data_IF_001945526663
#
_entry.id   IF_001945526663
#
_cell.length_a   1.000
_cell.length_b   1.000
_cell.length_c   1.000
_cell.angle_alpha   90.00
_cell.angle_beta   90.00
_cell.angle_gamma   90.00
#
_symmetry.space_group_name_H-M   'P 1'
#
loop_
_entity.id
_entity.type
_entity.pdbx_description
1 polymer ?
#
# COMPACT_ATOMS: atom_id res chain seq x y z
N UNK A 1 17.00 -25.04 -0.59
CA UNK A 1 15.82 -24.38 -0.41
C UNK A 1 14.91 -25.27 -1.37
N UNK A 2 13.54 -25.07 -1.47
CA UNK A 2 12.68 -25.28 -2.55
C UNK A 2 13.20 -23.71 -3.49
N UNK A 3 13.07 -23.59 -4.95
CA UNK A 3 13.40 -22.55 -5.79
C UNK A 3 12.11 -22.05 -5.91
N UNK A 4 12.34 -20.64 -4.66
CA UNK A 4 11.67 -19.30 -4.78
C UNK A 4 11.90 -18.55 -6.00
N UNK A 5 10.18 -18.46 -6.22
CA UNK A 5 10.16 -17.78 -7.74
C UNK A 5 10.07 -15.93 -7.51
N UNK A 6 10.74 -15.89 -8.15
CA UNK A 6 10.54 -13.89 -8.22
C UNK A 6 10.18 -13.43 -9.64
N UNK A 7 9.60 -12.81 -9.37
CA UNK A 7 8.71 -11.57 -8.10
C UNK A 7 7.56 -12.75 -7.08
N UNK A 8 7.42 -12.46 -6.52
CA UNK A 8 6.31 -13.28 -5.48
C UNK A 8 4.84 -12.47 -6.05
N UNK A 9 3.83 -13.50 -5.72
CA UNK A 9 2.24 -12.98 -5.91
C UNK A 9 1.95 -12.36 -4.80
N UNK A 10 1.95 -11.16 -5.18
CA UNK A 10 1.59 -10.02 -4.08
C UNK A 10 0.25 -10.42 -3.03
N UNK A 11 -0.68 -11.32 -3.91
CA UNK A 11 -2.08 -11.67 -3.62
C UNK A 11 -1.98 -12.39 -2.25
N UNK A 12 -0.73 -13.00 -2.56
CA UNK A 12 -0.53 -13.91 -0.72
C UNK A 12 -0.48 -13.23 0.61
N UNK A 13 0.30 -12.32 0.22
CA UNK A 13 0.52 -11.10 1.45
C UNK A 13 -0.66 -10.54 1.63
N UNK A 14 -1.80 -9.98 0.21
CA UNK A 14 -2.36 -9.56 0.88
C UNK A 14 -3.83 -10.35 1.76
N UNK A 15 -3.99 -11.97 1.08
CA UNK A 15 -4.38 -12.76 2.14
C UNK A 15 -4.17 -13.15 3.84
N UNK A 16 -2.64 -13.23 3.49
CA UNK A 16 -2.05 -13.16 5.20
C UNK A 16 -2.15 -12.24 5.92
N UNK A 17 -2.33 -10.87 5.36
CA UNK A 17 -2.98 -9.56 6.33
C UNK A 17 -4.47 -9.29 6.51
N UNK A 18 -5.02 -10.00 5.45
CA UNK A 18 -6.16 -10.34 5.78
C UNK A 18 -7.13 -11.07 6.46
N UNK A 19 -6.02 -12.40 6.91
CA UNK A 19 -6.12 -13.41 7.90
C UNK A 19 -5.71 -13.25 9.23
N UNK A 20 -5.12 -12.52 9.23
CA UNK A 20 -4.23 -11.96 10.50
C UNK A 20 -5.57 -10.85 11.52
N UNK A 21 -5.90 -9.70 10.34
CA UNK A 21 -6.76 -8.46 10.70
C UNK A 21 -8.50 -9.61 10.49
N UNK A 22 -8.32 -10.32 10.10
CA UNK A 22 -10.04 -11.67 10.80
C UNK A 22 -9.89 -12.04 11.61
N UNK A 23 -8.45 -12.72 11.95
CA UNK A 23 -8.49 -13.45 13.29
C UNK A 23 -8.77 -12.69 14.54
N UNK A 24 -8.11 -11.45 14.46
CA UNK A 24 -8.36 -10.51 15.26
C UNK A 24 -9.60 -10.16 15.74
N UNK A 25 -10.48 -9.50 14.74
CA UNK A 25 -11.44 -8.69 14.36
C UNK A 25 -12.87 -9.84 15.16
N UNK A 26 -12.89 -10.77 14.33
CA UNK A 26 -13.70 -12.22 15.15
C UNK A 26 -13.26 -12.53 16.57
N UNK A 27 -11.64 -12.95 16.69
CA UNK A 27 -11.27 -13.35 17.83
C UNK A 27 -11.36 -15.01 17.52
N UNK A 28 -11.06 -15.24 16.68
CA UNK A 28 -10.74 -16.73 15.86
C UNK A 28 -9.70 -17.22 15.26
N UNK A 29 -9.25 -18.32 15.61
CA UNK A 29 -8.26 -19.07 14.95
C UNK A 29 -7.93 -19.05 12.95
N UNK A 30 -7.21 -18.89 12.40
CA UNK A 30 -7.89 -19.17 10.71
C UNK A 30 -6.84 -19.84 10.20
N UNK A 31 -6.83 -21.22 9.73
CA UNK A 31 -5.75 -21.91 8.61
C UNK A 31 -6.45 -21.70 7.04
N UNK A 32 -5.34 -21.52 6.44
CA UNK A 32 -5.42 -21.79 4.81
C UNK A 32 -5.95 -23.12 4.77
N UNK A 33 -6.29 -23.93 4.41
CA UNK A 33 -6.60 -25.36 3.94
C UNK A 33 -6.29 -25.93 2.76
N UNK A 34 -6.78 -24.67 1.45
CA UNK A 34 -6.37 -24.86 0.50
C UNK A 34 -6.31 -23.27 -0.51
N UNK A 35 -5.43 -23.23 -1.22
CA UNK A 35 -5.15 -21.72 -2.20
C UNK A 35 -5.00 -22.26 -3.57
N UNK A 36 -5.52 -21.10 -4.60
CA UNK A 36 -5.08 -21.83 -5.70
C UNK A 36 -5.22 -20.69 -6.99
N UNK A 37 -3.71 -20.46 -7.36
CA UNK A 37 -4.12 -18.62 -7.82
C UNK A 37 -5.09 -19.05 -9.68
N UNK A 38 -6.04 -18.64 -9.53
CA UNK A 38 -6.64 -18.62 -11.01
C UNK A 38 -6.67 -17.44 -12.26
N UNK A 39 -4.88 -17.34 -13.01
CA UNK A 39 -4.79 -16.28 -13.41
C UNK A 39 -4.07 -15.85 -12.34
N UNK A 40 -3.15 -14.47 -13.33
CA UNK A 40 -2.51 -13.43 -12.57
C UNK A 40 -3.27 -12.53 -11.49
N UNK A 41 -4.76 -12.41 -11.68
CA UNK A 41 -4.65 -10.81 -10.91
C UNK A 41 -5.79 -11.84 -9.90
N UNK A 42 -6.30 -13.13 -10.01
CA UNK A 42 -7.48 -13.26 -9.08
C UNK A 42 -6.98 -14.69 -8.29
N UNK A 43 -7.38 -14.85 -6.61
CA UNK A 43 -6.81 -16.36 -6.38
C UNK A 43 -8.29 -16.69 -5.38
N UNK A 44 -8.46 -17.82 -5.13
CA UNK A 44 -9.52 -18.54 -4.31
C UNK A 44 -8.39 -19.17 -3.33
N UNK A 45 -9.36 -19.24 -2.07
CA UNK A 45 -8.79 -20.17 -1.10
C UNK A 45 -10.08 -20.41 0.03
N UNK A 46 -9.60 -21.44 0.24
CA UNK A 46 -10.18 -21.59 1.89
C UNK A 46 -10.00 -21.91 3.05
N UNK A 47 -10.38 -21.54 3.60
CA UNK A 47 -10.00 -21.10 5.04
C UNK A 47 -10.80 -21.56 6.28
N UNK A 48 -10.01 -22.25 7.41
CA UNK A 48 -10.48 -22.87 8.23
C UNK A 48 -10.83 -21.79 9.47
N UNK A 49 -12.08 -21.68 9.91
CA UNK A 49 -12.03 -20.50 11.14
C UNK A 49 -12.48 -21.30 12.31
N UNK A 50 -11.72 -21.15 13.07
CA UNK A 50 -11.90 -21.85 14.71
C UNK A 50 -11.81 -23.17 14.00
N UNK A 51 -12.16 -24.17 14.25
CA UNK A 51 -12.37 -25.90 14.23
C UNK A 51 -13.36 -26.66 13.22
N UNK A 52 -14.32 -25.11 12.85
CA UNK A 52 -15.43 -26.07 12.61
C UNK A 52 -16.05 -25.59 11.59
N UNK A 53 -15.55 -24.13 10.98
CA UNK A 53 -16.38 -23.59 9.70
C UNK A 53 -15.28 -23.02 8.81
N UNK A 54 -15.76 -23.12 7.31
CA UNK A 54 -15.34 -22.59 6.55
C UNK A 54 -15.59 -21.07 5.59
N UNK A 55 -14.66 -20.90 5.10
CA UNK A 55 -14.45 -19.76 5.02
C UNK A 55 -14.03 -19.33 3.52
N UNK A 56 -14.43 -19.53 2.27
CA UNK A 56 -14.38 -19.28 0.97
C UNK A 56 -13.70 -17.50 0.51
N UNK A 57 -12.62 -17.28 0.44
CA UNK A 57 -11.71 -16.21 0.01
C UNK A 57 -11.81 -16.07 -1.52
N UNK A 58 -12.51 -14.95 -2.29
CA UNK A 58 -12.09 -14.58 -3.10
C UNK A 58 -10.84 -13.40 -3.43
N UNK A 59 -9.76 -13.53 -3.43
CA UNK A 59 -9.06 -12.37 -3.45
C UNK A 59 -8.59 -11.69 -5.22
N UNK A 60 -8.82 -10.83 -5.39
CA UNK A 60 -8.78 -9.72 -6.94
C UNK A 60 -7.51 -8.29 -6.15
N UNK A 61 -6.35 -8.49 -7.09
CA UNK A 61 -5.81 -8.17 -7.11
C UNK A 61 -5.78 -6.94 -7.92
N UNK A 62 -6.02 -5.76 -8.03
CA UNK A 62 -5.96 -4.37 -8.34
C UNK A 62 -4.64 -3.89 -9.36
N UNK A 63 -4.00 -4.11 -8.44
CA UNK A 63 -2.46 -3.97 -8.54
C UNK A 63 -2.26 -4.89 -9.75
N UNK A 64 -2.56 -5.57 -10.33
CA UNK A 64 -2.21 -6.22 -11.61
C UNK A 64 -2.42 -6.00 -12.47
N UNK A 65 -1.71 -5.58 -13.61
CA UNK A 65 -1.79 -4.59 -14.93
C UNK A 65 -1.32 -3.15 -15.20
N UNK A 66 -0.76 -2.23 -14.14
CA UNK A 66 0.46 -1.17 -13.94
C UNK A 66 1.74 -1.15 -14.40
N UNK A 67 2.95 -2.64 -14.03
CA UNK A 67 3.76 -3.12 -14.01
C UNK A 67 4.08 -3.40 -14.91
N UNK A 68 5.03 -2.95 -15.77
CA UNK A 68 6.44 -3.41 -17.06
C UNK A 68 6.95 -4.26 -16.36
N UNK A 69 7.94 -5.18 -17.36
CA UNK A 69 9.18 -5.54 -17.57
C UNK A 69 9.86 -5.26 -16.73
N UNK A 70 10.63 -3.45 -16.52
CA UNK A 70 11.31 -3.12 -15.62
C UNK A 70 11.21 -2.91 -14.35
N UNK A 71 9.76 -2.57 -13.85
CA UNK A 71 9.56 -2.82 -12.17
C UNK A 71 9.36 -4.44 -11.80
N UNK A 72 8.77 -5.46 -12.93
CA UNK A 72 8.67 -6.87 -12.02
C UNK A 72 10.41 -6.98 -11.59
N UNK A 73 11.08 -6.94 -13.06
CA UNK A 73 12.39 -6.99 -12.50
C UNK A 73 13.41 -6.16 -11.40
N UNK A 74 13.09 -5.11 -11.11
CA UNK A 74 13.05 -4.38 -9.57
C UNK A 74 12.74 -5.01 -8.75
N UNK A 75 11.31 -5.31 -8.88
CA UNK A 75 10.50 -6.10 -8.01
C UNK A 75 11.13 -7.04 -7.25
N UNK A 76 11.59 -8.32 -8.15
CA UNK A 76 12.19 -9.72 -7.99
C UNK A 76 13.63 -9.14 -7.40
N UNK A 77 14.27 -8.10 -7.44
CA UNK A 77 15.50 -7.94 -7.21
C UNK A 77 15.45 -7.43 -5.67
N UNK A 78 14.19 -6.96 -4.86
CA UNK A 78 14.14 -6.23 -3.72
C UNK A 78 13.72 -7.14 -2.73
N UNK A 79 12.67 -8.73 -3.52
CA UNK A 79 12.26 -9.14 -2.56
C UNK A 79 13.13 -9.83 -2.29
N UNK A 80 13.97 -10.42 -3.18
CA UNK A 80 15.44 -11.63 -3.31
C UNK A 80 16.22 -10.89 -2.36
N UNK A 81 16.04 -9.79 -2.13
CA UNK A 81 17.39 -9.07 -1.16
C UNK A 81 16.54 -9.67 0.24
N UNK A 82 15.18 -8.81 0.49
CA UNK A 82 14.59 -8.93 1.50
C UNK A 82 14.66 -10.18 2.34
N UNK A 83 14.48 -11.29 1.61
CA UNK A 83 14.70 -12.17 1.97
C UNK A 83 16.03 -13.17 2.32
N UNK A 84 17.37 -12.67 1.22
CA UNK A 84 18.18 -12.81 1.81
C UNK A 84 18.69 -12.35 3.74
N UNK A 85 18.15 -10.97 3.59
CA UNK A 85 18.66 -10.47 5.25
C UNK A 85 17.59 -10.81 6.34
N UNK A 86 16.33 -11.68 5.75
CA UNK A 86 15.40 -12.57 6.85
C UNK A 86 14.61 -11.74 7.05
N UNK A 87 14.31 -10.44 6.47
CA UNK A 87 13.26 -9.81 6.45
C UNK A 87 11.92 -10.02 5.81
N UNK A 88 11.05 -10.73 6.41
CA UNK A 88 9.86 -11.36 5.63
C UNK A 88 8.89 -10.38 5.83
N UNK A 89 8.75 -9.47 4.76
CA UNK A 89 8.02 -7.85 4.99
C UNK A 89 7.37 -7.84 3.99
N UNK A 90 5.89 -8.00 4.40
CA UNK A 90 5.14 -6.65 3.10
C UNK A 90 5.06 -5.51 3.08
N UNK A 91 6.36 -5.08 2.07
CA UNK A 91 6.63 -3.78 1.35
C UNK A 91 5.92 -2.91 0.65
N UNK A 92 5.13 -2.30 0.75
CA UNK A 92 4.06 -1.05 0.03
C UNK A 92 4.79 -0.06 -0.39
N UNK A 93 4.95 -0.25 -1.42
CA UNK A 93 5.66 0.87 -2.32
C UNK A 93 4.28 2.06 -2.73
N UNK A 94 4.47 3.42 -2.31
CA UNK A 94 4.18 4.65 -2.89
C UNK A 94 4.01 4.34 -4.18
N UNK A 95 3.28 4.95 -5.05
CA UNK A 95 2.28 4.88 -5.97
C UNK A 95 3.43 6.08 -7.17
N UNK A 96 3.75 4.91 -8.18
CA UNK A 96 5.42 6.15 -8.97
C UNK A 96 6.62 5.95 -8.23
N UNK A 97 6.61 5.31 -7.12
CA UNK A 97 7.41 5.49 -6.42
C UNK A 97 8.72 4.26 -7.08
N UNK A 98 10.04 4.38 -7.31
CA UNK A 98 11.16 3.75 -8.41
C UNK A 98 11.77 2.44 -7.08
N UNK A 99 11.48 1.30 -7.33
CA UNK A 99 12.46 0.36 -6.67
C UNK A 99 14.07 0.38 -7.58
N UNK A 100 15.16 0.43 -6.10
CA UNK A 100 16.36 0.14 -6.57
C UNK A 100 16.56 -1.58 -7.51
N UNK A 101 16.93 -1.21 -8.59
CA UNK A 101 17.39 -2.08 -9.49
C UNK A 101 18.67 -3.08 -9.41
N UNK A 102 19.79 -2.27 -8.32
CA UNK A 102 20.90 -2.74 -8.27
C UNK A 102 21.38 -2.34 -7.01
N UNK A 103 22.70 -2.80 -6.76
CA UNK A 103 23.91 -1.89 -5.44
C UNK A 103 24.09 -0.51 -6.32
N UNK A 104 24.04 0.66 -5.22
CA UNK A 104 23.99 0.18 -3.38
C UNK A 104 22.46 0.23 -2.99
N UNK A 105 21.69 0.55 -4.17
CA UNK A 105 20.20 0.88 -3.52
C UNK A 105 19.44 -0.47 -3.29
N UNK A 106 19.91 -1.48 -3.56
CA UNK A 106 19.37 -2.71 -2.78
C UNK A 106 19.90 -3.09 -1.20
N UNK A 107 20.88 -2.63 -1.05
CA UNK A 107 21.49 -2.94 0.27
C UNK A 107 21.16 -1.98 0.98
N UNK A 108 20.75 -0.27 0.64
CA UNK A 108 20.28 0.69 1.27
C UNK A 108 19.15 0.47 1.81
N UNK A 109 17.99 0.18 0.72
CA UNK A 109 16.60 -0.51 1.25
C UNK A 109 16.58 -1.41 1.66
N UNK A 110 17.09 -2.54 2.10
CA UNK A 110 17.29 -3.39 2.99
C UNK A 110 17.56 -2.99 4.30
N UNK A 111 18.82 -2.32 4.54
CA UNK A 111 19.03 -1.24 5.66
C UNK A 111 17.81 -0.78 6.63
N UNK A 112 17.46 0.59 5.34
CA UNK A 112 16.13 1.03 5.85
C UNK A 112 14.73 0.09 6.73
N UNK A 113 14.83 -0.99 5.73
CA UNK A 113 13.69 -2.20 6.44
C UNK A 113 14.51 -2.93 7.29
N UNK A 114 15.23 -3.37 7.84
CA UNK A 114 15.72 -3.09 9.03
C UNK A 114 15.62 -2.32 10.22
N UNK A 115 15.60 -1.06 9.89
CA UNK A 115 15.74 -0.04 10.63
C UNK A 115 14.21 0.62 10.78
N UNK A 116 13.57 -0.40 10.27
CA UNK A 116 12.15 0.37 10.50
C UNK A 116 11.51 0.56 11.56
N UNK A 117 10.82 1.34 11.23
CA UNK A 117 9.60 1.98 12.58
C UNK A 117 8.68 2.20 13.00
N UNK A 118 8.25 1.47 14.23
CA UNK A 118 6.77 1.42 14.33
C UNK A 118 5.87 2.18 13.91
N UNK A 119 4.47 2.11 13.82
CA UNK A 119 3.81 3.05 14.01
C UNK A 119 2.38 2.29 14.34
N UNK A 120 1.29 3.15 14.10
CA UNK A 120 -0.19 2.52 14.79
C UNK A 120 -0.25 1.15 13.81
N UNK A 121 -0.52 0.08 14.83
CA UNK A 121 -0.89 -1.35 14.62
C UNK A 121 0.63 -1.96 14.38
N UNK A 122 0.36 -2.69 13.36
CA UNK A 122 1.29 -3.98 12.76
C UNK A 122 1.93 -3.04 11.80
N UNK A 123 1.92 -2.29 11.37
CA UNK A 123 2.66 -1.48 10.60
C UNK A 123 3.99 -0.57 10.95
N UNK A 124 4.51 -0.54 9.78
CA UNK A 124 6.23 -0.36 10.07
C UNK A 124 6.67 1.23 9.29
N UNK A 125 7.32 1.67 9.36
CA UNK A 125 7.42 2.74 8.65
C UNK A 125 9.45 2.73 8.13
N UNK A 126 9.16 2.33 6.87
CA UNK A 126 10.43 2.07 6.06
C UNK A 126 11.49 3.36 5.30
N UNK A 127 12.68 4.03 5.91
CA UNK A 127 12.48 5.55 5.73
C UNK A 127 13.76 5.42 5.00
N UNK A 128 13.40 6.19 3.66
CA UNK A 128 14.40 6.44 2.58
C UNK A 128 15.06 7.91 2.57
N UNK A 129 15.79 8.70 2.02
CA UNK A 129 16.63 9.43 2.45
C UNK A 129 16.37 10.15 1.22
N UNK A 130 15.72 11.40 1.28
CA UNK A 130 15.57 11.86 -0.17
C UNK A 130 16.14 13.70 -0.04
N UNK A 131 16.29 13.89 -1.44
CA UNK A 131 16.53 15.35 -1.55
C UNK A 131 15.37 16.09 -2.18
N UNK A 132 15.02 17.28 -1.33
CA UNK A 132 14.49 18.31 -1.68
C UNK A 132 15.28 19.63 -2.29
N UNK A 133 14.59 20.09 -3.30
CA UNK A 133 15.49 21.24 -3.87
C UNK A 133 14.54 22.58 -4.08
N UNK A 134 15.09 23.68 -2.92
CA UNK A 134 14.58 24.58 -2.91
C UNK A 134 15.01 26.15 -4.00
N UNK A 135 14.24 26.59 -4.79
CA UNK A 135 15.09 27.69 -5.69
C UNK A 135 14.33 29.06 -5.68
N UNK A 136 15.22 29.88 -5.18
CA UNK A 136 14.67 31.27 -4.91
C UNK A 136 14.48 31.75 -6.54
N UNK A 137 13.05 32.66 -6.65
CA UNK A 137 12.95 33.12 -8.15
C UNK A 137 12.48 34.23 -8.28
N UNK A 138 12.46 34.93 -7.24
CA UNK A 138 12.34 36.76 -6.58
C UNK A 138 12.48 36.65 -5.12
N UNK A 139 12.75 38.30 -5.22
CA UNK A 139 12.92 38.34 -4.02
C UNK A 139 11.65 38.91 -3.49
N UNK A 140 9.99 39.09 -4.34
CA UNK A 140 8.99 39.40 -3.88
C UNK A 140 8.15 38.69 -3.67
N UNK A 141 7.15 38.77 -3.01
CA UNK A 141 6.05 38.10 -2.93
C UNK A 141 6.39 37.25 -0.86
N UNK A 142 5.98 36.31 -1.03
CA UNK A 142 5.65 35.16 0.29
C UNK A 142 5.19 34.27 0.00
N UNK A 143 5.28 33.27 -1.36
CA UNK A 143 4.91 32.52 -1.85
C UNK A 143 6.06 31.21 -1.97
N UNK A 144 5.39 29.56 -2.11
CA UNK A 144 6.66 28.68 -2.12
C UNK A 144 5.26 27.42 -3.01
N UNK A 145 5.66 27.87 -4.62
CA UNK A 145 5.37 26.46 -5.76
C UNK A 145 5.83 25.63 -5.60
N UNK A 146 4.75 24.79 -5.13
CA UNK A 146 5.58 23.18 -4.60
C UNK A 146 5.08 21.83 -5.65
N UNK A 147 5.56 21.37 -6.24
CA UNK A 147 6.30 20.10 -7.34
C UNK A 147 6.07 18.72 -6.12
N UNK A 148 5.66 17.75 -6.58
CA UNK A 148 5.23 16.57 -5.49
C UNK A 148 5.10 16.50 -4.06
N UNK A 149 4.95 15.43 -3.40
CA UNK A 149 4.91 15.38 -2.21
C UNK A 149 4.41 15.81 -1.30
N UNK A 150 5.14 16.94 -1.10
CA UNK A 150 4.62 18.50 -0.58
C UNK A 150 3.43 19.11 -1.06
N UNK A 151 3.04 19.08 -2.46
CA UNK A 151 1.84 19.77 -3.03
C UNK A 151 0.76 20.12 -1.86
N UNK A 152 0.17 19.07 -1.30
CA UNK A 152 -1.22 19.04 -0.21
C UNK A 152 -1.03 20.08 0.70
N UNK A 153 0.58 20.62 1.28
CA UNK A 153 1.05 21.08 2.00
C UNK A 153 1.08 22.54 2.04
N UNK A 154 1.36 23.01 0.66
CA UNK A 154 1.93 23.81 0.02
C UNK A 154 0.95 25.24 0.58
N UNK A 155 -0.17 25.42 1.09
CA UNK A 155 -0.14 26.60 1.94
C UNK A 155 0.39 26.57 3.28
N UNK A 156 0.87 25.96 4.20
CA UNK A 156 1.93 25.76 5.43
C UNK A 156 2.81 26.92 4.97
N UNK A 157 3.30 27.09 3.77
CA UNK A 157 4.86 27.27 3.47
C UNK A 157 4.24 29.39 3.18
N UNK A 158 3.08 29.28 2.73
CA UNK A 158 2.55 30.65 2.09
C UNK A 158 2.37 31.52 3.31
N UNK A 159 3.30 33.09 3.20
CA UNK A 159 3.16 33.85 4.01
C UNK A 159 4.16 33.52 5.18
N UNK A 160 5.49 33.11 5.15
CA UNK A 160 6.06 32.03 6.18
C UNK A 160 7.70 32.57 5.38
N UNK A 161 7.53 32.68 4.09
CA UNK A 161 9.30 32.56 3.22
C UNK A 161 8.96 34.28 2.68
N UNK A 162 10.20 34.88 2.50
CA UNK A 162 10.50 36.41 2.53
C UNK A 162 10.65 36.13 0.71
N UNK A 163 9.97 36.46 -0.21
CA UNK A 163 10.09 35.90 -2.00
C UNK A 163 9.28 34.88 -2.32
N UNK A 164 9.62 35.20 -3.65
CA UNK A 164 8.82 33.79 -4.17
C UNK A 164 9.66 32.35 -4.72
N UNK A 165 9.34 31.14 -3.92
CA UNK A 165 10.24 30.03 -4.65
C UNK A 165 9.63 29.16 -5.54
N UNK A 166 10.40 28.33 -5.41
CA UNK A 166 9.90 27.09 -6.23
C UNK A 166 10.44 25.56 -5.55
N UNK A 167 9.38 24.81 -4.83
CA UNK A 167 10.07 23.84 -4.44
C UNK A 167 9.82 22.49 -5.06
N UNK A 168 11.33 22.09 -5.65
CA UNK A 168 10.69 20.19 -6.24
C UNK A 168 10.84 19.41 -5.16
N UNK A 169 9.79 18.19 -4.49
CA UNK A 169 9.91 17.84 -4.29
C UNK A 169 8.93 16.48 -4.72
N UNK A 170 9.78 16.20 -6.26
CA UNK A 170 9.34 14.63 -6.85
C UNK A 170 9.17 13.85 -6.40
N UNK A 171 10.99 13.32 -5.89
CA UNK A 171 11.11 12.23 -4.93
C UNK A 171 10.56 11.65 -3.69
N UNK A 172 9.76 13.17 -3.09
CA UNK A 172 8.90 12.47 -2.12
C UNK A 172 7.44 11.90 -2.01
N UNK A 173 7.52 10.90 -2.19
CA UNK A 173 5.97 10.16 -2.47
C UNK A 173 4.74 9.90 -1.61
N UNK A 174 5.83 9.73 0.00
CA UNK A 174 4.93 10.09 1.12
C UNK A 174 5.48 10.41 2.20
N UNK A 175 5.00 11.42 3.30
CA UNK A 175 5.16 12.15 4.14
C UNK A 175 5.23 11.07 5.56
N UNK A 176 5.96 11.25 6.68
CA UNK A 176 6.01 10.23 8.06
C UNK A 176 4.54 10.93 8.24
N UNK A 177 3.99 9.35 8.89
CA UNK A 177 2.59 9.64 9.40
C UNK A 177 2.70 10.53 11.09
N UNK A 178 3.94 10.51 11.44
CA UNK A 178 4.19 11.64 12.60
C UNK A 178 3.50 13.13 12.23
N UNK A 179 2.23 13.88 12.67
CA UNK A 179 2.84 15.48 12.34
C UNK A 179 3.69 15.99 12.80
N UNK A 180 4.69 16.12 13.72
CA UNK A 180 5.18 16.28 14.48
C UNK A 180 6.79 16.42 13.79
N UNK A 181 7.17 15.15 13.01
CA UNK A 181 7.82 15.36 11.75
C UNK A 181 7.99 16.06 10.48
N UNK A 182 6.26 16.40 9.94
CA UNK A 182 5.64 17.01 8.70
C UNK A 182 5.88 18.19 9.45
N UNK A 183 5.74 18.82 10.56
CA UNK A 183 6.08 19.99 11.16
C UNK A 183 7.47 20.33 11.15
N UNK A 184 8.37 19.57 11.18
CA UNK A 184 9.82 20.11 11.06
C UNK A 184 10.59 19.86 9.91
N UNK A 185 9.98 18.86 9.17
CA UNK A 185 9.97 19.07 7.85
C UNK A 185 9.86 20.87 6.94
N UNK A 186 8.28 21.14 7.38
CA UNK A 186 7.96 22.61 6.87
C UNK A 186 8.98 23.28 7.36
N UNK A 187 9.33 23.21 8.90
CA UNK A 187 9.82 24.25 9.62
C UNK A 187 11.25 24.33 8.77
N UNK A 188 12.08 23.18 8.49
CA UNK A 188 13.26 23.29 7.75
C UNK A 188 13.09 24.13 6.28
N UNK A 189 12.46 23.78 5.75
CA UNK A 189 12.12 24.17 3.92
C UNK A 189 11.74 25.63 4.06
N UNK A 190 11.31 26.01 5.39
CA UNK A 190 11.14 27.50 5.79
C UNK A 190 12.53 28.41 6.23
N UNK A 191 13.10 28.08 7.00
CA UNK A 191 14.76 28.33 7.17
C UNK A 191 15.48 28.14 6.22
N UNK A 192 15.59 27.55 5.39
CA UNK A 192 15.99 27.11 4.37
C UNK A 192 16.42 28.43 3.30
N UNK A 193 14.59 28.60 2.85
CA UNK A 193 14.07 29.75 2.33
C UNK A 193 15.13 31.38 2.58
N UNK A 194 15.53 31.50 3.61
CA UNK A 194 16.28 32.39 4.03
C UNK A 194 17.77 32.37 3.61
N UNK A 195 18.17 30.97 2.84
CA UNK A 195 19.43 30.90 2.30
C UNK A 195 19.77 31.65 1.04
N UNK A 196 18.47 31.40 0.21
CA UNK A 196 19.75 31.71 -0.95
C UNK A 196 19.34 32.80 -1.93
N UNK A 197 19.90 33.52 -2.46
CA UNK A 197 19.89 34.72 -3.59
C UNK A 197 19.38 34.06 -4.78
N UNK A 198 18.71 34.98 -5.18
CA UNK A 198 18.02 34.73 -6.65
C UNK A 198 18.68 33.94 -7.59
N UNK A 199 17.71 32.80 -7.82
CA UNK A 199 18.70 31.82 -9.38
C UNK A 199 19.37 30.72 -8.71
N UNK A 200 19.90 31.01 -7.30
CA UNK A 200 20.58 29.95 -6.29
C UNK A 200 19.40 29.27 -5.52
N UNK A 201 20.00 27.71 -6.05
CA UNK A 201 19.02 26.62 -4.85
C UNK A 201 19.73 25.86 -3.70
N UNK A 202 19.11 25.82 -2.78
CA UNK A 202 19.34 24.90 -1.39
C UNK A 202 18.61 23.11 -1.86
N UNK A 203 19.46 22.75 -0.87
CA UNK A 203 19.23 20.89 -0.63
C UNK A 203 18.73 20.45 0.56
N UNK A 204 17.54 20.43 0.76
CA UNK A 204 16.93 19.80 1.89
C UNK A 204 16.63 18.51 2.35
N UNK A 205 17.22 18.16 3.28
CA UNK A 205 17.12 16.70 3.65
C UNK A 205 15.65 16.34 3.88
N UNK A 206 14.94 15.00 3.22
CA UNK A 206 13.63 14.71 3.71
C UNK A 206 14.23 12.64 3.94
N UNK A 207 13.23 12.71 3.98
CA UNK A 207 12.72 10.93 4.39
C UNK A 207 11.24 10.95 3.79
N UNK A 208 11.64 10.31 2.27
CA UNK A 208 10.65 9.45 1.61
C UNK A 208 10.04 7.91 2.20
N UNK A 209 8.85 8.13 3.02
CA UNK A 209 8.38 7.02 4.36
C UNK A 209 7.44 5.77 3.25
N UNK A 210 8.19 4.54 3.63
CA UNK A 210 7.13 3.82 3.22
C UNK A 210 6.66 3.06 4.10
N UNK A 211 5.78 2.42 3.57
CA UNK A 211 5.12 1.59 5.06
C UNK A 211 5.56 -0.40 4.19
N UNK A 212 6.16 -0.67 5.70
CA UNK A 212 6.16 -2.18 6.00
C UNK A 212 5.16 -3.12 6.79
N UNK A 213 4.75 -4.28 6.43
CA UNK A 213 4.32 -5.18 7.64
C UNK A 213 5.28 -6.66 7.74
N UNK A 214 5.28 -6.91 9.02
CA UNK A 214 5.89 -8.17 9.24
C UNK A 214 5.40 -9.07 8.84
N UNK A 215 5.44 -10.15 8.00
CA UNK A 215 4.73 -11.20 7.85
C UNK A 215 5.06 -12.61 8.48
N UNK A 216 4.01 -13.17 8.79
CA UNK A 216 4.15 -14.67 9.18
C UNK A 216 4.93 -15.72 7.95
N UNK A 217 6.20 -16.57 7.89
CA UNK A 217 6.62 -16.97 7.22
C UNK A 217 8.32 -16.48 7.03
N UNK A 218 9.16 -16.84 5.78
CA UNK A 218 10.33 -16.74 5.36
C UNK A 218 10.20 -15.67 4.62
N UNK A 219 9.49 -15.04 3.94
CA UNK A 219 9.24 -14.22 2.06
C UNK A 219 8.91 -13.14 2.78
N UNK A 220 9.82 -12.23 1.64
CA UNK A 220 9.52 -10.46 1.31
C UNK A 220 8.28 -10.64 0.20
N UNK A 221 7.37 -9.35 0.38
CA UNK A 221 6.82 -9.28 -1.06
C UNK A 221 6.51 -7.74 -1.08
N UNK A 222 7.01 -7.19 -2.46
CA UNK A 222 6.64 -5.98 -2.88
C UNK A 222 5.39 -5.41 -3.21
N UNK A 223 4.26 -4.44 -2.96
CA UNK A 223 3.33 -4.23 -3.30
C UNK A 223 3.88 -3.13 -3.76
N UNK A 224 2.83 -2.82 -4.82
CA UNK A 224 2.59 -1.06 -5.24
C UNK A 224 2.48 -1.41 -7.16
N UNK A 225 2.69 0.15 -7.58
CA UNK A 225 2.52 0.31 -9.22
C UNK A 225 3.13 1.08 -9.77
N UNK A 226 3.91 0.97 -10.44
CA UNK A 226 4.60 2.60 -10.91
C UNK A 226 3.89 3.59 -11.44
N UNK A 227 2.67 3.13 -11.59
CA UNK A 227 1.75 4.40 -12.09
C UNK A 227 1.40 5.01 -10.82
N UNK A 228 1.90 6.58 -11.32
CA UNK A 228 1.49 7.19 -10.43
C UNK A 228 -0.33 7.55 -9.90
N UNK A 229 -0.60 8.48 -9.27
CA UNK A 229 -1.82 8.62 -8.85
C UNK A 229 -2.72 9.56 -9.53
N UNK A 230 -3.55 9.48 -10.47
CA UNK A 230 -4.30 10.07 -11.36
C UNK A 230 -5.43 9.60 -11.57
N UNK A 231 -6.06 10.64 -12.48
CA UNK A 231 -7.85 10.59 -13.37
C UNK A 231 -7.77 9.13 -13.85
N UNK A 232 -7.15 9.11 -14.93
CA UNK A 232 -6.60 7.98 -15.73
C UNK A 232 -6.68 6.99 -15.17
N UNK A 233 -5.31 6.77 -14.30
CA UNK A 233 -5.14 5.59 -12.92
C UNK A 233 -6.92 5.09 -12.74
N UNK A 234 -7.49 5.98 -11.92
CA UNK A 234 -8.84 5.87 -11.41
C UNK A 234 -10.09 5.38 -11.84
N UNK A 235 -10.27 5.73 -13.27
CA UNK A 235 -10.42 5.46 -14.63
C UNK A 235 -10.48 3.48 -15.14
N UNK A 236 -9.00 3.28 -15.54
CA UNK A 236 -8.60 2.35 -15.62
C UNK A 236 -9.18 1.11 -14.33
N UNK A 237 -8.61 1.36 -12.99
CA UNK A 237 -8.77 1.04 -11.77
C UNK A 237 -10.15 0.33 -12.19
N UNK A 238 -11.18 1.44 -12.37
CA UNK A 238 -12.71 0.98 -12.07
C UNK A 238 -13.18 0.12 -13.44
N UNK A 239 -12.43 0.20 -14.74
CA UNK A 239 -12.46 -0.77 -15.61
C UNK A 239 -11.91 -2.27 -15.55
N UNK A 240 -10.64 -2.51 -15.06
CA UNK A 240 -10.20 -3.57 -14.30
C UNK A 240 -10.75 -4.56 -13.48
N UNK A 241 -11.45 -3.88 -12.37
CA UNK A 241 -12.19 -4.01 -10.87
C UNK A 241 -13.14 -5.19 -11.66
N UNK A 242 -14.17 -3.85 -12.42
CA UNK A 242 -15.66 -4.85 -12.97
C UNK A 242 -15.20 -6.06 -13.99
N UNK A 243 -13.89 -6.22 -14.43
CA UNK A 243 -13.42 -7.63 -15.29
C UNK A 243 -13.40 -8.44 -14.76
N UNK A 244 -12.56 -7.80 -13.38
CA UNK A 244 -11.90 -8.77 -12.60
C UNK A 244 -13.45 -9.53 -11.41
N UNK A 245 -14.17 -8.60 -11.09
CA UNK A 245 -15.42 -9.05 -10.23
C UNK A 245 -16.40 -9.70 -10.99
N UNK A 246 -16.19 -9.69 -12.45
CA UNK A 246 -17.01 -11.05 -13.38
C UNK A 246 -16.45 -11.82 -13.21
N UNK A 247 -15.18 -11.91 -13.42
CA UNK A 247 -14.10 -13.41 -13.93
C UNK A 247 -14.00 -13.92 -12.05
N UNK A 248 -14.14 -13.56 -11.47
CA UNK A 248 -14.38 -14.02 -9.85
C UNK A 248 -16.11 -14.74 -9.44
N UNK A 249 -16.71 -13.97 -10.50
CA UNK A 249 -18.35 -14.62 -9.87
C UNK A 249 -18.61 -16.07 -10.97
N UNK A 250 -17.66 -15.71 -12.35
CA UNK A 250 -17.79 -17.33 -12.96
C UNK A 250 -17.05 -18.51 -12.19
N UNK A 251 -16.34 -18.35 -11.17
CA UNK A 251 -15.47 -19.21 -10.64
C UNK A 251 -16.25 -19.78 -10.00
N UNK A 252 -15.85 -21.45 -9.96
CA UNK A 252 -16.42 -22.54 -9.30
C UNK A 252 -16.23 -22.17 -7.60
N UNK A 253 -17.78 -21.97 -7.01
CA UNK A 253 -17.97 -21.83 -5.77
C UNK A 253 -17.86 -23.67 -4.87
N UNK A 254 -16.85 -23.52 -4.25
CA UNK A 254 -17.42 -24.65 -3.66
C UNK A 254 -18.40 -24.05 -1.85
N UNK A 255 -19.69 -25.04 -1.64
CA UNK A 255 -19.81 -24.83 -0.58
C UNK A 255 -19.06 -24.06 0.93
N UNK A 256 -19.49 -23.47 1.33
CA UNK A 256 -18.62 -22.50 2.57
C UNK A 256 -19.60 -21.86 3.30
N UNK A 257 -19.40 -21.98 4.62
CA UNK A 257 -20.05 -21.33 5.49
C UNK A 257 -20.12 -20.05 5.58
N UNK A 258 -19.44 -18.88 4.96
CA UNK A 258 -19.59 -17.41 4.47
C UNK A 258 -18.31 -17.40 3.24
N UNK A 259 -18.46 -16.45 2.42
CA UNK A 259 -17.99 -15.92 1.65
C UNK A 259 -17.64 -14.26 1.82
N UNK A 260 -15.82 -13.87 1.93
CA UNK A 260 -15.07 -12.79 1.86
C UNK A 260 -14.74 -12.39 -0.06
N UNK A 261 -15.16 -11.41 -0.18
CA UNK A 261 -14.23 -10.78 -1.31
C UNK A 261 -13.19 -9.80 -0.61
N UNK A 262 -11.65 -10.17 -1.20
CA UNK A 262 -10.39 -9.49 -0.38
C UNK A 262 -10.29 -9.13 -2.01
N UNK A 263 -9.88 -7.74 -1.77
CA UNK A 263 -9.51 -6.56 -2.74
C UNK A 263 -8.26 -6.14 -2.47
N UNK A 264 -7.03 -6.12 -3.43
CA UNK A 264 -5.66 -5.53 -3.09
C UNK A 264 -5.55 -4.25 -3.78
N UNK A 265 -5.07 -3.31 -3.40
CA UNK A 265 -5.18 -2.30 -4.30
C UNK A 265 -3.81 -1.53 -3.45
N UNK A 266 -3.43 -1.41 -4.86
CA UNK A 266 -2.50 0.01 -4.53
C UNK A 266 -2.40 1.54 -4.80
N UNK A 267 -2.27 1.98 -3.38
CA UNK A 267 -2.48 3.25 -2.78
C UNK A 267 -1.20 3.75 -2.40
N UNK A 268 -0.98 4.89 -2.46
CA UNK A 268 0.14 5.81 -0.99
C UNK A 268 -0.42 5.41 0.02
N UNK A 269 -1.22 6.19 0.33
CA UNK A 269 -1.95 6.10 1.80
C UNK A 269 -3.66 4.73 1.44
N UNK A 270 -3.54 4.58 2.67
CA UNK A 270 -5.07 4.17 2.74
C UNK A 270 -6.12 5.12 2.85
N UNK A 271 -5.88 6.10 3.21
CA UNK A 271 -6.68 7.33 3.15
C UNK A 271 -7.30 7.78 1.82
N UNK A 272 -6.22 7.75 0.79
CA UNK A 272 -6.55 7.94 -0.97
C UNK A 272 -7.03 6.54 -1.41
N UNK A 273 -7.25 5.77 -1.01
CA UNK A 273 -7.57 4.30 -1.61
C UNK A 273 -9.06 4.61 -2.06
N UNK A 274 -8.98 4.42 -3.75
CA UNK A 274 -10.38 4.96 -4.41
C UNK A 274 -11.15 3.45 -5.21
N UNK A 275 -10.86 2.11 -4.52
CA UNK A 275 -11.44 1.13 -4.49
C UNK A 275 -12.92 0.99 -4.09
N UNK A 276 -12.84 1.77 -2.88
CA UNK A 276 -13.89 1.58 -2.01
C UNK A 276 -15.20 2.56 -2.42
N UNK A 277 -14.65 3.59 -3.08
CA UNK A 277 -15.47 4.45 -3.74
C UNK A 277 -16.15 3.84 -4.75
N UNK A 278 -15.37 3.05 -5.69
CA UNK A 278 -15.48 3.12 -7.27
C UNK A 278 -16.68 1.69 -7.14
N UNK A 279 -16.42 0.78 -5.99
CA UNK A 279 -17.51 -0.08 -5.48
C UNK A 279 -18.77 0.15 -5.70
N UNK A 280 -18.78 1.38 -4.34
CA UNK A 280 -20.19 2.08 -4.36
C UNK A 280 -20.72 2.18 -5.62
N UNK A 281 -19.79 2.79 -6.64
CA UNK A 281 -20.82 3.27 -7.53
C UNK A 281 -20.65 2.38 -9.07
N UNK A 282 -20.51 0.49 -8.58
CA UNK A 282 -20.94 -0.33 -9.28
C UNK A 282 -22.03 -1.29 -8.67
N UNK A 283 -22.29 -1.87 -9.91
CA UNK A 283 -23.91 -2.79 -10.16
C UNK A 283 -23.35 -3.74 -8.67
N UNK A 284 -24.15 -3.80 -7.77
CA UNK A 284 -23.98 -4.30 -6.89
C UNK A 284 -24.35 -6.18 -6.67
N UNK A 285 -24.84 -6.35 -8.04
CA UNK A 285 -24.88 -7.94 -8.45
C UNK A 285 -23.54 -8.35 -8.77
N UNK A 286 -22.18 -7.30 -8.98
CA UNK A 286 -21.34 -7.79 -9.01
C UNK A 286 -20.48 -8.78 -7.92
N UNK A 287 -20.89 -8.16 -6.40
CA UNK A 287 -20.61 -8.51 -5.03
C UNK A 287 -21.22 -9.05 -4.49
N UNK A 288 -22.80 -9.59 -4.95
CA UNK A 288 -23.93 -9.69 -3.68
C UNK A 288 -23.90 -11.24 -3.37
N UNK A 289 -22.91 -12.59 -3.74
CA UNK A 289 -22.45 -13.43 -3.22
C UNK A 289 -21.72 -13.27 -2.63
N UNK A 290 -20.63 -12.44 -1.89
CA UNK A 290 -20.34 -12.28 -0.19
C UNK A 290 -20.55 -11.55 0.57
N UNK A 291 -20.35 -12.04 2.08
CA UNK A 291 -20.88 -11.76 3.35
C UNK A 291 -20.06 -10.54 3.82
N UNK A 292 -18.80 -10.41 2.88
CA UNK A 292 -17.95 -10.07 3.97
C UNK A 292 -16.91 -9.10 2.67
N UNK A 293 -16.89 -7.97 2.17
CA UNK A 293 -15.64 -7.07 1.49
C UNK A 293 -15.12 -6.05 2.13
N UNK A 294 -13.42 -6.92 1.88
CA UNK A 294 -12.22 -6.51 2.41
C UNK A 294 -11.57 -5.37 1.20
N UNK A 295 -10.87 -4.67 1.51
CA UNK A 295 -9.99 -3.64 0.92
C UNK A 295 -8.50 -4.16 1.59
N UNK A 296 -7.60 -4.49 1.26
CA UNK A 296 -6.43 -4.48 1.59
C UNK A 296 -5.05 -3.59 1.01
N UNK A 297 -4.64 -2.43 1.78
CA UNK A 297 -3.98 -1.27 0.55
C UNK A 297 -3.17 -0.61 2.00
N UNK A 298 -2.15 -0.21 1.92
CA UNK A 298 -0.94 0.64 2.51
C UNK A 298 -0.78 -0.62 3.66
N UNK A 299 -0.81 -1.54 3.96
CA UNK A 299 -0.56 -2.62 5.00
C UNK A 299 -1.88 -2.58 6.14
N UNK A 300 -2.83 -1.97 5.90
CA UNK A 300 -4.45 -2.16 6.33
C UNK A 300 -5.11 -2.77 5.58
N UNK A 301 -5.87 -3.06 6.44
CA UNK A 301 -7.07 -3.78 6.02
C UNK A 301 -8.23 -2.70 6.25
N UNK A 302 -9.60 -2.20 5.20
CA UNK A 302 -10.86 -1.27 5.64
C UNK A 302 -11.65 -2.66 5.14
N UNK A 303 -12.92 -2.32 6.08
CA UNK A 303 -13.96 -3.12 5.16
C UNK A 303 -15.09 -1.86 4.61
N UNK A 304 -15.56 -3.07 3.39
CA UNK A 304 -16.23 -1.89 2.78
C UNK A 304 -17.91 -2.75 2.88
N UNK A 305 -18.08 -3.81 2.97
CA UNK A 305 -19.54 -4.43 3.64
C UNK A 305 -19.12 -4.93 4.83
N UNK A 306 -19.86 -4.65 5.39
CA UNK A 306 -19.33 -5.12 6.98
C UNK A 306 -20.73 -6.23 7.15
N UNK A 307 -20.29 -7.51 7.29
CA UNK A 307 -21.87 -8.22 8.29
C UNK A 307 -22.00 -7.60 9.37
N UNK A 308 -23.52 -8.03 9.14
CA UNK A 308 -24.32 -8.03 10.54
C UNK A 308 -24.11 -8.80 11.52
N UNK A 309 -24.53 -8.36 13.25
CA UNK A 309 -23.43 -9.34 13.99
C UNK A 309 -24.34 -10.03 14.18
N UNK A 310 -24.00 -11.29 13.95
CA UNK A 310 -24.79 -12.55 13.96
C UNK A 310 -25.07 -13.23 12.95
N UNK A 311 -24.28 -12.35 11.88
CA UNK A 311 -24.73 -13.17 10.40
C UNK A 311 -23.52 -14.00 10.11
N UNK A 312 -22.89 -13.85 10.84
CA UNK A 312 -21.85 -14.90 10.55
C UNK A 312 -21.85 -16.20 11.67
N UNK A 313 -21.76 -17.42 10.97
CA UNK A 313 -21.96 -18.61 12.02
C UNK A 313 -21.08 -18.83 13.39
N UNK A 314 -19.79 -17.78 13.11
CA UNK A 314 -18.62 -17.71 14.26
C UNK A 314 -19.08 -16.97 15.20
N UNK A 315 -19.88 -15.78 15.13
CA UNK A 315 -20.53 -14.74 15.48
C UNK A 315 -21.61 -15.18 17.09
N UNK A 316 -21.86 -16.40 16.75
CA UNK A 316 -22.70 -16.97 17.87
C UNK A 316 -21.55 -17.16 19.14
N UNK A 317 -21.82 -16.77 20.50
CA UNK A 317 -21.31 -17.51 21.57
C UNK A 317 -21.25 -18.82 21.24
N UNK A 318 -19.73 -19.14 21.31
CA UNK A 318 -19.51 -20.80 21.70
C UNK A 318 -20.08 -21.08 22.85
N UNK A 319 -20.85 -22.85 22.34
CA UNK A 319 -21.56 -23.55 23.97
C UNK A 319 -20.55 -23.75 24.63
N UNK A 320 -20.57 -23.04 25.90
CA UNK A 320 -19.65 -23.91 27.04
C UNK A 320 -19.93 -25.28 27.02
#
# INVERSE_FOLDING_TARGET
MPDRLYPSDPGEAALLLFLDWFGHRFARSTRTLEQSPTGEALRSARIQVGRRWDLACTLVSSVHGDADLPFEAARAAVEQRLDTEGLPYALWLPRGAELPTGEPGLSQLALAANEARPVDGDRLEVRRGVRLYLRRTSLDGSVVTVLGGLAPLWAQFTGRVAGSFQLNAQDLHRLPESEEERTELIERVVLAAGQPDVDDSCVIAAADVWTANRLPGDRAYVIGSPVAEGDEASAAMRRSLRKLLREAQDLPSDPADARALVILAAATELSGEKVSLTLRGMDPTLYSGYDLIAVVADGQVRVVLDPRAGALPWDAPLPG
#
